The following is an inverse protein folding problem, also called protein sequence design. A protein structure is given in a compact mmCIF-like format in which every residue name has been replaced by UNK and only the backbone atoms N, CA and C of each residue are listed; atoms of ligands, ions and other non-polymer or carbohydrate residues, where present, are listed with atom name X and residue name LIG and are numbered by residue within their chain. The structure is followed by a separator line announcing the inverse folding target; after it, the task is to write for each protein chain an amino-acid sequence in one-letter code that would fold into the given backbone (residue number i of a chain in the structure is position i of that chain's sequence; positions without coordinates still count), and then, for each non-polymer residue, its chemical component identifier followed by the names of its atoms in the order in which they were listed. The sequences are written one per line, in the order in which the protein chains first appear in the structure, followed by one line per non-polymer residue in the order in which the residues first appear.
data_IF_756645563429
#
_entry.id   IF_756645563429
#
_cell.length_a   1.000
_cell.length_b   1.000
_cell.length_c   1.000
_cell.angle_alpha   90.00
_cell.angle_beta   90.00
_cell.angle_gamma   90.00
#
_symmetry.space_group_name_H-M   'P 1'
#
loop_
_entity.id
_entity.type
_entity.pdbx_description
1 polymer ?
#
# COMPACT_ATOMS: atom_id res chain seq x y z
N UNK A 1 -13.16 7.08 6.82
CA UNK A 1 -13.94 6.37 7.08
C UNK A 1 -15.24 5.74 6.71
N UNK A 2 -15.62 6.37 5.46
CA UNK A 2 -16.91 5.73 4.80
C UNK A 2 -16.87 4.12 4.40
N UNK A 3 -15.93 3.22 4.23
CA UNK A 3 -16.32 2.16 4.50
C UNK A 3 -16.79 0.90 5.63
N UNK A 4 -15.90 2.14 6.47
CA UNK A 4 -16.31 1.27 8.06
C UNK A 4 -17.72 1.83 8.86
N UNK A 5 -18.23 2.98 8.27
CA UNK A 5 -19.23 3.13 8.41
C UNK A 5 -20.56 2.66 7.38
N UNK A 6 -20.77 1.97 6.52
CA UNK A 6 -21.18 1.22 5.42
C UNK A 6 -21.22 -0.15 5.79
N UNK A 7 -20.02 -0.54 6.81
CA UNK A 7 -20.10 -1.93 7.11
C UNK A 7 -19.51 -2.99 6.12
N UNK A 8 -18.78 -2.01 5.24
CA UNK A 8 -18.04 -2.69 3.88
C UNK A 8 -16.82 -3.90 4.52
N UNK A 9 -17.09 -4.68 3.89
CA UNK A 9 -16.00 -5.69 4.24
C UNK A 9 -15.26 -5.96 2.93
N UNK A 10 -13.39 -5.04 3.36
CA UNK A 10 -12.33 -4.70 2.40
C UNK A 10 -11.26 -5.82 2.20
N UNK A 11 -11.87 -6.90 3.13
CA UNK A 11 -10.69 -8.53 2.60
C UNK A 11 -10.96 -8.64 1.21
N UNK A 12 -9.74 -9.17 0.28
CA UNK A 12 -10.26 -9.35 -0.74
C UNK A 12 -9.43 -10.51 -0.69
N UNK A 13 -9.55 -11.51 -2.46
CA UNK A 13 -9.25 -12.85 -2.50
C UNK A 13 -7.54 -12.39 -2.59
N UNK A 14 -6.66 -13.34 -2.21
CA UNK A 14 -5.39 -13.39 -2.17
C UNK A 14 -5.10 -13.57 -3.67
N UNK A 15 -3.91 -12.45 -4.05
CA UNK A 15 -3.59 -12.53 -5.78
C UNK A 15 -2.99 -13.65 -6.62
N UNK A 16 -2.83 -14.50 -7.52
CA UNK A 16 -2.51 -15.26 -7.85
C UNK A 16 -1.17 -15.58 -7.90
N UNK A 17 -0.59 -14.43 -7.67
CA UNK A 17 1.39 -14.46 -7.35
C UNK A 17 1.83 -15.53 -5.95
N UNK A 18 0.39 -15.60 -5.15
CA UNK A 18 0.61 -15.84 -3.76
C UNK A 18 -0.08 -17.33 -4.02
N UNK A 19 0.19 -18.23 -4.45
CA UNK A 19 -0.87 -19.92 -4.45
C UNK A 19 -1.22 -20.34 -3.03
N UNK A 20 -2.25 -19.85 -2.53
CA UNK A 20 -3.21 -19.64 -1.23
C UNK A 20 -3.11 -20.90 -1.03
N UNK A 21 -3.56 -21.95 -1.85
CA UNK A 21 -3.65 -23.76 -1.76
C UNK A 21 -2.08 -24.39 -1.28
N UNK A 22 -1.44 -23.89 -2.19
CA UNK A 22 0.16 -24.39 -1.66
C UNK A 22 1.07 -24.33 -0.64
N UNK A 23 0.50 -22.78 -0.33
CA UNK A 23 1.12 -22.11 0.72
C UNK A 23 0.16 -22.14 2.05
N UNK A 24 -0.76 -23.13 2.35
CA UNK A 24 -1.46 -23.38 3.32
C UNK A 24 -1.88 -21.76 4.10
N UNK A 25 -1.92 -21.08 3.26
CA UNK A 25 -2.29 -19.66 4.10
C UNK A 25 -3.77 -19.42 3.78
N UNK A 26 -5.01 -18.58 4.13
CA UNK A 26 -6.22 -18.38 4.42
C UNK A 26 -6.59 -17.55 2.17
N UNK A 27 -7.18 -17.56 1.84
CA UNK A 27 -7.73 -17.59 0.93
C UNK A 27 -7.68 -15.99 0.42
N UNK A 28 -8.23 -15.43 1.71
CA UNK A 28 -8.58 -13.73 1.60
C UNK A 28 -7.61 -13.19 2.65
N UNK A 29 -7.62 -12.09 2.05
CA UNK A 29 -6.49 -11.18 2.70
C UNK A 29 -6.56 -9.68 2.80
N UNK A 30 -7.03 -8.48 3.95
CA UNK A 30 -6.10 -7.42 3.53
C UNK A 30 -5.14 -6.82 3.00
N UNK A 31 -5.49 -6.25 1.85
CA UNK A 31 -3.87 -5.14 1.24
C UNK A 31 -4.34 -3.66 1.24
N UNK A 32 -3.48 -2.72 0.87
CA UNK A 32 -3.03 -1.70 0.31
C UNK A 32 -3.14 -1.80 -1.13
N UNK A 33 -4.09 -0.82 -1.81
CA UNK A 33 -3.82 -0.28 -3.32
C UNK A 33 -2.57 0.22 -3.63
N UNK A 34 -2.55 0.47 -4.45
CA UNK A 34 -1.78 1.03 -5.51
C UNK A 34 -0.23 1.35 -4.61
N UNK A 35 0.59 0.27 -4.22
CA UNK A 35 1.80 0.62 -3.09
C UNK A 35 3.04 0.91 -4.55
N UNK A 36 2.43 0.65 -5.46
CA UNK A 36 3.53 0.87 -6.83
C UNK A 36 3.70 2.68 -6.80
N UNK A 37 2.90 3.51 -6.32
CA UNK A 37 3.11 4.48 -6.45
C UNK A 37 3.84 5.45 -5.44
N UNK A 38 4.74 6.59 -5.89
CA UNK A 38 5.34 7.58 -5.26
C UNK A 38 5.76 8.81 -5.92
N UNK A 39 5.49 10.16 -5.47
CA UNK A 39 6.26 11.46 -5.79
C UNK A 39 7.64 11.50 -5.70
N UNK A 40 8.31 10.44 -6.26
CA UNK A 40 9.79 10.64 -6.28
C UNK A 40 10.34 12.37 -6.58
N UNK A 41 9.64 13.11 -7.38
CA UNK A 41 10.01 14.42 -7.95
C UNK A 41 10.19 15.19 -6.57
N UNK A 42 8.90 15.56 -5.98
CA UNK A 42 8.60 15.77 -4.75
C UNK A 42 9.53 16.05 -3.61
N UNK A 43 9.89 14.54 -3.24
CA UNK A 43 10.76 14.00 -2.16
C UNK A 43 12.43 14.80 -2.89
N UNK A 44 12.63 14.99 -4.14
CA UNK A 44 13.68 14.98 -4.44
C UNK A 44 14.67 13.74 -4.71
N UNK A 45 14.18 12.19 -4.85
CA UNK A 45 14.57 11.17 -5.03
C UNK A 45 14.49 11.10 -6.83
N UNK A 46 15.89 10.07 -7.01
CA UNK A 46 15.71 9.88 -8.49
C UNK A 46 15.21 8.80 -8.72
N UNK A 47 14.30 8.49 -9.96
CA UNK A 47 13.39 7.74 -10.34
C UNK A 47 14.28 5.76 -10.20
N UNK A 48 15.43 5.98 -10.33
CA UNK A 48 16.27 4.94 -9.99
C UNK A 48 16.19 4.53 -8.49
N UNK A 49 16.63 5.34 -7.75
CA UNK A 49 16.54 4.97 -6.26
C UNK A 49 14.83 5.00 -5.96
N UNK A 50 14.05 6.16 -6.06
CA UNK A 50 13.09 5.37 -5.92
C UNK A 50 12.05 4.09 -5.79
N UNK A 51 12.80 3.27 -6.88
CA UNK A 51 12.28 1.76 -7.71
C UNK A 51 12.64 0.95 -6.46
N UNK A 52 14.11 1.11 -6.39
CA UNK A 52 14.79 0.30 -5.27
C UNK A 52 14.29 0.48 -3.81
N UNK A 53 13.72 1.61 -3.62
CA UNK A 53 13.17 1.84 -2.15
C UNK A 53 11.84 0.75 -1.52
N UNK A 54 12.11 -0.34 -0.36
CA UNK A 54 11.13 -0.20 -0.12
C UNK A 54 9.37 0.05 -0.11
N UNK A 55 8.81 0.09 -0.68
CA UNK A 55 7.19 0.32 -0.77
C UNK A 55 6.58 1.15 0.10
N UNK A 56 7.17 0.16 1.74
CA UNK A 56 6.37 0.75 3.28
C UNK A 56 6.78 1.59 2.68
N UNK A 57 8.00 2.43 2.96
CA UNK A 57 8.86 3.52 3.66
C UNK A 57 8.45 4.73 2.34
N UNK A 58 8.18 4.61 0.97
CA UNK A 58 7.48 5.52 0.20
C UNK A 58 5.65 5.50 0.71
N UNK A 59 5.14 4.64 0.89
CA UNK A 59 3.68 4.99 1.68
C UNK A 59 4.39 5.98 3.18
N UNK A 60 4.66 5.40 3.80
CA UNK A 60 5.09 6.60 4.82
C UNK A 60 5.46 7.80 4.57
N UNK A 61 6.38 7.89 3.73
CA UNK A 61 6.69 9.41 3.80
C UNK A 61 5.90 10.22 3.25
N UNK A 62 4.84 9.74 2.12
CA UNK A 62 3.89 10.38 1.78
C UNK A 62 2.70 10.98 2.78
N UNK A 63 2.76 9.51 3.72
CA UNK A 63 1.43 9.67 4.98
C UNK A 63 1.84 10.29 5.90
N UNK A 64 3.32 10.68 6.27
CA UNK A 64 3.86 11.46 6.90
C UNK A 64 3.89 13.23 7.00
N UNK A 65 4.26 13.12 5.28
CA UNK A 65 3.97 14.69 5.04
C UNK A 65 2.88 15.43 5.16
N UNK A 66 1.68 14.33 4.52
CA UNK A 66 -0.03 14.36 4.69
C UNK A 66 -0.42 14.84 6.33
N UNK A 67 0.50 14.03 7.18
CA UNK A 67 -0.02 14.30 8.03
C UNK A 67 0.26 15.28 9.10
N UNK A 68 1.16 16.42 8.86
CA UNK A 68 1.94 17.40 9.05
C UNK A 68 1.17 18.40 8.57
N UNK A 69 0.70 18.42 7.15
CA UNK A 69 -0.41 19.22 6.68
C UNK A 69 -1.62 19.33 7.22
N UNK A 70 -2.05 17.87 7.42
CA UNK A 70 -3.42 18.27 8.08
C UNK A 70 -3.60 18.98 8.82
N UNK A 71 -2.77 19.14 9.81
CA UNK A 71 -3.02 20.05 11.20
C UNK A 71 -3.16 21.48 10.91
#
# INVERSE_FOLDING_TARGET
MQNLLSGEDLIEEVPPCWNASLNKIPSRMGRLGEVDKFDADYFQISKEAANEMDPRFRVLLELTHEAIMDA
#
